data_IF_439913047585
#
_entry.id   IF_439913047585
#
_cell.length_a   1.000
_cell.length_b   1.000
_cell.length_c   1.000
_cell.angle_alpha   90.00
_cell.angle_beta   90.00
_cell.angle_gamma   90.00
#
_symmetry.space_group_name_H-M   'P 1'
#
loop_
_entity.id
_entity.type
_entity.pdbx_description
1 polymer ?
#
# COMPACT_ATOMS: atom_id res chain seq x y z
N UNK A 1 -29.25 6.32 -27.77
CA UNK A 1 -29.74 5.69 -26.88
C UNK A 1 -28.81 5.10 -26.24
N UNK A 2 -28.20 6.00 -24.77
CA UNK A 2 -26.84 5.41 -24.15
C UNK A 2 -27.32 4.28 -23.44
N UNK A 3 -26.95 3.02 -23.72
CA UNK A 3 -27.01 2.33 -22.32
C UNK A 3 -26.36 2.48 -21.00
N UNK A 4 -26.82 2.33 -20.35
CA UNK A 4 -27.10 2.46 -18.68
C UNK A 4 -25.31 1.62 -18.70
N UNK A 5 -24.56 2.12 -18.34
CA UNK A 5 -22.95 0.85 -18.04
C UNK A 5 -23.50 0.51 -16.79
N UNK A 6 -24.25 -0.73 -16.67
CA UNK A 6 -24.42 -1.69 -15.92
C UNK A 6 -22.86 -1.79 -15.02
N UNK A 7 -22.67 -1.36 -14.11
CA UNK A 7 -21.87 -1.56 -13.13
C UNK A 7 -21.77 -3.24 -12.45
N UNK A 8 -20.88 -4.28 -13.47
CA UNK A 8 -21.18 -5.58 -13.16
C UNK A 8 -20.65 -5.53 -11.54
N UNK A 9 -21.93 -6.45 -10.72
CA UNK A 9 -21.39 -6.66 -9.57
C UNK A 9 -20.42 -7.46 -9.22
N UNK A 10 -19.47 -6.89 -8.48
CA UNK A 10 -18.32 -8.14 -8.35
C UNK A 10 -19.22 -9.31 -7.50
N UNK A 11 -18.58 -10.52 -8.37
CA UNK A 11 -18.96 -11.64 -7.38
C UNK A 11 -18.49 -11.62 -5.57
N UNK A 12 -19.13 -12.58 -4.92
CA UNK A 12 -18.41 -12.97 -3.97
C UNK A 12 -17.34 -13.33 -3.76
N UNK A 13 -16.46 -14.16 -4.66
CA UNK A 13 -15.25 -14.75 -4.65
C UNK A 13 -14.51 -13.67 -4.98
N UNK A 14 -14.83 -12.59 -5.73
CA UNK A 14 -13.96 -11.25 -6.22
C UNK A 14 -13.81 -10.31 -5.28
N UNK A 15 -14.91 -10.67 -4.06
CA UNK A 15 -14.74 -9.01 -3.36
C UNK A 15 -13.81 -10.23 -1.90
N UNK A 16 -14.02 -11.43 -1.88
CA UNK A 16 -13.04 -12.17 -0.99
C UNK A 16 -11.67 -12.42 -1.60
N UNK A 17 -11.46 -12.43 -2.58
CA UNK A 17 -10.03 -12.62 -3.31
C UNK A 17 -9.56 -11.04 -3.65
N UNK A 18 -10.30 -10.13 -3.23
CA UNK A 18 -9.75 -8.49 -3.40
C UNK A 18 -9.38 -8.42 -1.48
N UNK A 19 -9.98 -8.84 -0.62
CA UNK A 19 -9.93 -8.79 0.93
C UNK A 19 -8.54 -9.43 1.37
N UNK A 20 -8.54 -10.83 0.47
CA UNK A 20 -7.44 -11.38 1.16
C UNK A 20 -5.99 -10.96 0.50
N UNK A 21 -5.75 -10.49 -0.82
CA UNK A 21 -4.97 -9.25 -1.64
C UNK A 21 -4.93 -8.26 -0.86
N UNK A 22 -5.53 -7.18 -0.35
CA UNK A 22 -5.62 -6.73 0.61
C UNK A 22 -4.70 -6.41 1.58
N UNK A 23 -5.45 -7.77 2.39
CA UNK A 23 -4.14 -8.04 3.93
C UNK A 23 -2.93 -8.45 3.50
N UNK A 24 -2.80 -9.18 2.39
CA UNK A 24 -1.26 -9.55 1.96
C UNK A 24 -0.45 -8.25 1.82
N UNK A 25 -0.73 -7.65 0.96
CA UNK A 25 -0.38 -6.12 0.76
C UNK A 25 0.00 -5.29 1.76
N UNK A 26 -1.48 -5.14 2.98
CA UNK A 26 -1.16 -4.98 4.06
C UNK A 26 0.27 -5.10 5.12
N UNK A 27 0.02 -6.57 4.98
CA UNK A 27 1.06 -7.25 5.64
C UNK A 27 2.89 -6.99 5.39
N UNK A 28 2.99 -7.05 4.19
CA UNK A 28 3.98 -6.63 3.28
C UNK A 28 4.13 -4.95 3.75
N UNK A 29 3.57 -4.38 3.66
CA UNK A 29 3.71 -2.52 4.32
C UNK A 29 4.05 -3.04 5.83
N UNK A 30 3.78 -3.50 6.33
CA UNK A 30 4.13 -3.92 7.97
C UNK A 30 5.71 -4.23 7.71
N UNK A 31 5.80 -5.51 7.14
CA UNK A 31 7.43 -5.92 7.21
C UNK A 31 8.07 -4.70 6.66
N UNK A 32 7.84 -4.06 5.65
CA UNK A 32 8.68 -3.06 5.26
C UNK A 32 8.87 -2.12 5.71
N UNK A 33 7.93 -1.73 6.90
CA UNK A 33 8.49 -0.37 7.28
C UNK A 33 9.05 -0.83 8.69
N UNK A 34 9.36 -1.98 8.90
CA UNK A 34 9.64 -2.56 10.15
C UNK A 34 11.27 -2.80 10.02
N UNK A 35 11.45 -3.19 8.63
CA UNK A 35 12.66 -3.70 7.98
C UNK A 35 13.18 -2.10 7.09
N UNK A 36 13.89 -1.20 8.27
CA UNK A 36 14.46 -0.29 7.41
C UNK A 36 15.61 -0.28 6.79
N UNK A 37 15.66 0.61 5.79
CA UNK A 37 16.87 0.17 4.57
C UNK A 37 17.97 0.48 5.63
N UNK A 38 18.80 0.26 5.39
CA UNK A 38 20.55 0.25 5.43
C UNK A 38 20.79 1.84 4.76
N UNK A 39 20.46 2.31 3.84
CA UNK A 39 20.65 3.97 3.02
C UNK A 39 20.28 4.66 3.91
N UNK A 40 18.78 4.27 4.65
CA UNK A 40 18.68 5.48 5.78
C UNK A 40 19.42 5.42 7.26
N UNK A 41 20.14 4.14 7.49
CA UNK A 41 21.04 4.54 8.39
C UNK A 41 22.35 4.72 8.28
N UNK A 42 22.78 4.68 7.09
CA UNK A 42 24.27 5.38 6.30
C UNK A 42 24.37 6.84 5.94
N UNK A 43 23.11 7.83 6.65
CA UNK A 43 23.51 9.13 7.04
C UNK A 43 23.20 10.12 5.59
N UNK A 44 22.07 10.29 5.23
CA UNK A 44 21.19 11.76 4.98
C UNK A 44 19.91 11.95 6.41
N UNK A 45 20.10 13.14 6.58
CA UNK A 45 18.68 13.48 7.51
C UNK A 45 17.53 13.64 6.40
N UNK A 46 18.04 13.48 4.93
CA UNK A 46 17.31 14.06 3.86
C UNK A 46 16.30 12.97 3.86
N UNK A 47 17.42 11.44 3.54
CA UNK A 47 16.94 10.07 3.23
C UNK A 47 16.26 9.60 4.11
N UNK A 48 16.17 9.93 5.41
CA UNK A 48 15.44 9.82 6.90
C UNK A 48 14.01 10.26 7.00
N UNK A 49 13.91 11.31 6.56
CA UNK A 49 12.81 12.09 6.49
C UNK A 49 11.69 11.74 5.28
N UNK A 50 12.36 11.84 3.98
CA UNK A 50 12.07 10.70 3.24
C UNK A 50 11.23 9.37 3.17
N UNK A 51 12.15 9.07 3.95
CA UNK A 51 11.40 6.81 4.30
C UNK A 51 10.13 7.36 5.03
N UNK A 52 10.61 8.13 6.46
CA UNK A 52 9.62 8.57 7.80
C UNK A 52 8.39 8.74 6.62
N UNK A 53 8.26 9.98 5.68
CA UNK A 53 7.37 10.26 4.98
C UNK A 53 6.59 9.51 4.36
N UNK A 54 7.50 8.38 3.68
CA UNK A 54 6.80 7.22 2.77
C UNK A 54 6.09 6.41 3.89
N UNK A 55 7.09 5.69 4.65
CA UNK A 55 6.28 4.92 5.78
C UNK A 55 5.06 4.99 6.20
N UNK A 56 5.07 6.67 6.86
CA UNK A 56 4.11 6.75 7.64
C UNK A 56 2.64 7.09 6.47
N UNK A 57 2.93 7.79 5.70
CA UNK A 57 1.69 7.70 4.30
C UNK A 57 1.84 6.28 4.19
N UNK A 58 2.02 5.11 3.75
CA UNK A 58 1.94 3.62 3.87
C UNK A 58 0.90 3.07 4.82
N UNK A 59 2.04 3.25 6.67
CA UNK A 59 0.85 2.84 7.92
C UNK A 59 -0.55 3.73 7.52
N UNK A 60 -0.70 4.98 7.16
CA UNK A 60 -1.90 5.58 7.50
C UNK A 60 -2.97 4.91 6.67
N UNK A 61 -2.62 4.67 5.42
CA UNK A 61 -3.43 3.79 4.36
C UNK A 61 -3.57 2.32 4.83
N UNK A 62 -2.76 1.59 5.50
CA UNK A 62 -3.27 0.32 6.02
C UNK A 62 -4.82 0.43 7.57
N UNK A 63 -4.61 1.45 7.70
CA UNK A 63 -5.11 1.66 8.71
C UNK A 63 -6.86 2.17 8.11
N UNK A 64 -7.17 2.60 6.74
CA UNK A 64 -8.15 2.35 6.39
C UNK A 64 -8.98 1.81 5.71
N UNK A 65 -10.14 1.61 6.33
CA UNK A 65 -11.20 0.62 6.28
C UNK A 65 -11.22 0.31 4.78
N UNK A 66 -11.72 0.92 3.70
CA UNK A 66 -11.58 1.15 2.45
C UNK A 66 -10.68 1.94 1.49
N UNK A 67 -9.70 1.72 1.79
CA UNK A 67 -7.82 1.69 0.83
C UNK A 67 -8.27 0.61 -0.28
N UNK A 68 -8.47 1.35 -1.46
CA UNK A 68 -8.21 1.14 -2.78
C UNK A 68 -7.05 0.02 -2.94
N UNK A 69 -7.62 -1.15 -3.19
CA UNK A 69 -6.21 -2.31 -3.20
C UNK A 69 -4.76 -1.46 -4.43
N UNK A 70 -5.14 -0.59 -5.37
CA UNK A 70 -4.26 0.22 -6.07
C UNK A 70 -3.09 1.38 -5.39
N UNK A 71 -3.92 1.64 -4.40
CA UNK A 71 -3.35 2.89 -3.06
C UNK A 71 -2.24 2.05 -2.44
N UNK A 72 -2.78 1.13 -2.26
CA UNK A 72 -1.82 0.12 -1.19
C UNK A 72 -0.73 -1.08 -2.28
N UNK A 73 -1.05 -1.05 -3.36
CA UNK A 73 0.38 -1.46 -3.83
C UNK A 73 1.22 -0.45 -4.88
N UNK A 74 0.75 0.71 -4.87
CA UNK A 74 1.62 1.73 -4.93
C UNK A 74 2.52 2.61 -3.91
N UNK A 75 1.54 2.05 -2.78
CA UNK A 75 2.50 1.88 -1.03
C UNK A 75 3.87 1.41 -1.22
N UNK A 76 3.33 -0.49 -1.52
CA UNK A 76 4.55 -0.97 -1.42
C UNK A 76 5.46 -0.92 -2.12
N UNK A 77 5.24 -0.50 -3.64
CA UNK A 77 6.16 -0.14 -4.68
C UNK A 77 7.10 1.35 -4.07
N UNK A 78 6.51 2.10 -3.74
CA UNK A 78 7.47 3.54 -2.92
C UNK A 78 8.37 2.74 -1.99
N UNK A 79 8.03 1.97 -1.09
CA UNK A 79 8.74 1.19 0.07
C UNK A 79 9.90 0.21 -0.82
N UNK A 80 9.30 -0.12 -1.50
CA UNK A 80 10.55 -0.91 -2.61
C UNK A 80 11.62 0.03 -3.32
N UNK A 81 11.47 0.59 -3.92
CA UNK A 81 12.12 1.79 -4.73
C UNK A 81 13.28 2.67 -3.63
N UNK A 82 13.24 2.26 -2.12
CA UNK A 82 13.84 2.83 -1.38
C UNK A 82 14.79 1.98 -0.47
N UNK A 83 14.53 0.65 -0.38
CA UNK A 83 15.98 -0.29 -0.14
C UNK A 83 16.91 -0.98 -0.96
#
# INVERSE_FOLDING_TARGET
MNAPHKKQAKTPEQVAAEKAEAERIREEIGRRISAVPMSVHEGSVQKALDWKEKAFKAMKLCERDRAKIDDLRNAVALLRAFG
#
